data_IF_234263743455
#
_entry.id   IF_234263743455
#
_cell.length_a   1.000
_cell.length_b   1.000
_cell.length_c   1.000
_cell.angle_alpha   90.00
_cell.angle_beta   90.00
_cell.angle_gamma   90.00
#
_symmetry.space_group_name_H-M   'P 1'
#
loop_
_entity.id
_entity.type
_entity.pdbx_description
1 polymer ?
#
# COMPACT_ATOMS: atom_id res chain seq x y z
N UNK A 1 -17.57 15.77 10.89
CA UNK A 1 -16.19 15.68 9.97
C UNK A 1 -15.33 16.64 11.70
N UNK A 2 -14.13 16.02 11.30
CA UNK A 2 -12.60 16.11 11.96
C UNK A 2 -12.44 17.24 11.85
N UNK A 3 -12.11 18.64 12.52
CA UNK A 3 -11.64 19.92 12.50
C UNK A 3 -10.54 19.99 12.10
N UNK A 4 -9.64 20.95 11.47
CA UNK A 4 -8.32 20.59 10.63
C UNK A 4 -7.18 21.04 11.66
N UNK A 5 -7.63 21.10 13.03
CA UNK A 5 -6.09 20.79 14.10
C UNK A 5 -6.45 19.38 13.72
N UNK A 6 -7.30 18.86 14.52
CA UNK A 6 -7.15 17.35 14.62
C UNK A 6 -6.84 16.32 13.59
N UNK A 7 -7.27 16.81 12.58
CA UNK A 7 -6.77 16.34 11.37
C UNK A 7 -5.35 16.65 11.57
N UNK A 8 -4.64 17.81 11.71
CA UNK A 8 -3.04 17.68 11.44
C UNK A 8 -2.60 17.03 12.73
N UNK A 9 -3.12 17.07 13.84
CA UNK A 9 -2.61 16.34 15.04
C UNK A 9 -2.89 15.19 14.48
N UNK A 10 -3.66 14.14 14.50
CA UNK A 10 -3.67 12.73 13.72
C UNK A 10 -2.59 12.30 12.46
N UNK A 11 -2.10 13.49 11.64
CA UNK A 11 -1.52 13.21 10.79
C UNK A 11 -0.23 13.24 11.51
N UNK A 12 -0.05 14.17 12.21
CA UNK A 12 1.17 14.33 12.66
C UNK A 12 2.15 12.82 13.54
N UNK A 13 1.18 12.21 14.47
CA UNK A 13 1.20 11.04 14.94
C UNK A 13 1.51 9.94 14.46
N UNK A 14 0.71 9.73 12.83
CA UNK A 14 0.87 8.66 12.61
C UNK A 14 2.37 8.46 11.69
N UNK A 15 2.56 9.79 11.20
CA UNK A 15 4.35 10.39 10.66
C UNK A 15 5.39 10.13 11.34
N UNK A 16 5.17 10.43 13.03
CA UNK A 16 5.87 9.96 14.08
C UNK A 16 6.09 8.79 14.36
N UNK A 17 5.09 7.31 14.42
CA UNK A 17 5.07 6.65 14.82
C UNK A 17 5.46 5.87 13.26
N UNK A 18 5.62 6.15 11.83
CA UNK A 18 6.31 6.08 11.06
C UNK A 18 7.58 6.39 10.96
N UNK A 19 8.15 7.39 11.49
CA UNK A 19 9.61 7.58 11.65
C UNK A 19 10.32 6.83 12.52
N UNK A 20 10.02 6.63 13.84
CA UNK A 20 10.32 5.90 14.58
C UNK A 20 10.55 4.07 14.38
N UNK A 21 9.28 3.81 13.79
CA UNK A 21 9.19 2.49 13.63
C UNK A 21 10.34 2.29 12.19
N UNK A 22 10.06 3.09 11.20
CA UNK A 22 11.21 2.56 10.31
C UNK A 22 12.32 2.88 9.98
N UNK A 23 12.98 4.35 10.93
CA UNK A 23 14.00 5.39 11.65
C UNK A 23 14.01 5.76 9.92
N UNK A 24 13.39 6.32 9.57
CA UNK A 24 12.97 7.29 8.39
C UNK A 24 13.46 9.45 8.35
N UNK A 25 14.40 9.80 8.36
CA UNK A 25 14.97 10.53 8.48
C UNK A 25 14.89 11.65 7.31
N UNK A 26 14.14 11.69 6.28
CA UNK A 26 13.67 12.41 4.82
C UNK A 26 12.59 13.75 5.23
N UNK A 27 13.02 14.44 4.56
CA UNK A 27 12.24 15.89 4.99
C UNK A 27 10.83 15.77 4.33
N UNK A 28 10.16 14.40 3.80
CA UNK A 28 8.59 14.56 3.36
C UNK A 28 8.21 14.53 4.39
N UNK A 29 6.69 14.86 4.10
CA UNK A 29 5.41 15.19 4.57
C UNK A 29 4.54 14.60 4.18
N UNK A 30 3.49 13.59 5.49
CA UNK A 30 2.21 13.31 5.01
C UNK A 30 1.22 14.53 5.37
N UNK A 31 0.10 14.87 4.35
CA UNK A 31 -0.83 15.83 5.11
C UNK A 31 -1.96 15.14 5.10
N UNK A 32 -3.04 15.54 5.99
CA UNK A 32 -4.15 15.28 6.20
C UNK A 32 -5.04 14.82 4.82
N UNK A 33 -5.18 15.78 3.99
CA UNK A 33 -6.01 15.24 2.50
C UNK A 33 -5.24 13.91 1.68
N UNK A 34 -3.66 13.69 1.48
CA UNK A 34 -3.68 12.66 1.58
C UNK A 34 -3.28 11.38 2.25
N UNK A 35 -3.52 11.36 3.75
CA UNK A 35 -3.61 10.67 4.61
C UNK A 35 -5.23 9.98 4.59
N UNK A 36 -6.07 11.30 4.53
CA UNK A 36 -7.69 10.93 3.96
C UNK A 36 -7.91 9.86 2.87
N UNK A 37 -7.29 10.53 1.73
CA UNK A 37 -7.60 9.14 0.48
C UNK A 37 -6.56 8.28 0.71
N UNK A 38 -5.48 7.68 1.00
CA UNK A 38 -4.74 6.37 1.25
C UNK A 38 -5.90 5.44 2.30
N UNK A 39 -6.33 6.03 3.38
CA UNK A 39 -7.20 5.66 3.99
C UNK A 39 -8.33 5.51 3.53
N UNK A 40 -9.41 5.82 2.65
CA UNK A 40 -9.97 5.88 2.16
C UNK A 40 -10.08 4.68 0.48
N UNK A 41 -9.18 5.03 0.38
CA UNK A 41 -7.88 3.71 -0.48
C UNK A 41 -7.50 2.28 0.15
N UNK A 42 -7.70 2.28 1.36
CA UNK A 42 -7.42 0.80 2.22
C UNK A 42 -9.08 0.07 2.45
N UNK A 43 -9.70 1.32 2.79
CA UNK A 43 -11.06 1.25 3.31
C UNK A 43 -11.84 0.77 2.16
N UNK A 44 -11.74 1.02 0.81
CA UNK A 44 -12.12 -0.03 -0.16
C UNK A 44 -11.67 -1.28 -0.53
N UNK A 45 -10.73 -1.40 -0.27
CA UNK A 45 -10.45 -2.72 -0.63
C UNK A 45 -10.63 -3.74 0.53
N UNK A 46 -10.55 -3.34 1.84
CA UNK A 46 -11.66 -3.77 3.22
C UNK A 46 -12.57 -4.53 2.80
N UNK A 47 -13.26 -3.36 2.40
CA UNK A 47 -14.85 -3.30 2.14
C UNK A 47 -15.32 -4.74 0.79
N UNK A 48 -14.13 -4.92 -0.11
CA UNK A 48 -14.47 -5.87 -1.41
C UNK A 48 -13.81 -7.02 -0.16
N UNK A 49 -12.95 -6.98 0.37
CA UNK A 49 -13.27 -8.48 0.84
C UNK A 49 -14.06 -8.81 2.11
N UNK A 50 -15.23 -7.73 2.47
CA UNK A 50 -15.81 -8.28 3.54
C UNK A 50 -17.33 -8.23 2.48
N UNK A 51 -17.25 -8.29 1.15
CA UNK A 51 -18.26 -8.62 0.45
C UNK A 51 -17.92 -10.00 -0.40
N UNK A 52 -16.95 -10.30 -0.55
CA UNK A 52 -16.47 -11.76 -0.94
C UNK A 52 -16.14 -11.39 -2.41
N UNK A 53 -15.73 -10.14 -2.46
CA UNK A 53 -15.19 -9.47 -3.90
C UNK A 53 -13.90 -9.59 -4.38
N UNK A 54 -13.65 -10.20 -5.57
CA UNK A 54 -12.39 -10.23 -6.78
C UNK A 54 -11.52 -9.58 -6.24
N UNK A 55 -10.69 -9.17 -5.14
CA UNK A 55 -9.31 -8.06 -5.31
C UNK A 55 -8.43 -8.13 -5.99
N UNK A 56 -7.96 -9.34 -6.69
CA UNK A 56 -6.90 -9.67 -7.72
C UNK A 56 -7.01 -8.54 -8.91
N UNK A 57 -7.67 -7.59 -9.62
CA UNK A 57 -7.81 -7.27 -10.95
C UNK A 57 -8.59 -5.82 -10.43
N UNK A 58 -9.31 -5.55 -8.81
CA UNK A 58 -9.67 -4.24 -8.57
C UNK A 58 -8.70 -3.51 -8.32
N UNK A 59 -8.77 -2.09 -9.38
CA UNK A 59 -8.51 -0.56 -9.08
C UNK A 59 -9.37 0.43 -8.37
N UNK A 60 -8.93 0.95 -7.50
CA UNK A 60 -9.87 1.98 -6.38
C UNK A 60 -10.23 3.24 -7.91
N UNK A 61 -10.97 3.82 -7.43
CA UNK A 61 -11.41 5.05 -7.99
C UNK A 61 -11.61 5.89 -7.42
N UNK A 62 -10.94 6.90 -7.34
CA UNK A 62 -11.45 8.05 -6.46
C UNK A 62 -12.25 9.43 -7.02
N UNK A 63 -12.85 9.66 -5.79
CA UNK A 63 -14.07 10.48 -6.50
C UNK A 63 -13.08 12.11 -7.03
N UNK A 64 -12.50 12.59 -6.27
CA UNK A 64 -11.53 14.01 -7.34
C UNK A 64 -11.13 13.12 -8.64
N UNK A 65 -11.38 12.10 -9.06
CA UNK A 65 -10.35 11.81 -10.35
C UNK A 65 -8.68 11.62 -9.92
N UNK A 66 -7.96 11.74 -9.19
CA UNK A 66 -6.65 12.17 -8.85
C UNK A 66 -6.43 11.19 -7.28
N UNK A 67 -5.04 10.34 -8.12
CA UNK A 67 -4.53 8.79 -7.01
C UNK A 67 -3.62 9.88 -5.88
N UNK A 68 -3.77 9.58 -4.44
CA UNK A 68 -2.79 10.09 -3.95
C UNK A 68 -1.46 9.60 -4.00
N UNK A 69 -0.70 10.36 -4.06
CA UNK A 69 1.24 10.23 -4.46
C UNK A 69 1.58 10.39 -2.73
N UNK A 70 1.33 8.85 -2.23
CA UNK A 70 1.90 9.45 -0.67
C UNK A 70 3.45 9.57 -0.93
N UNK A 71 4.35 9.61 0.09
CA UNK A 71 6.20 10.42 0.22
C UNK A 71 6.33 8.83 -0.18
N UNK A 72 6.24 7.22 0.37
CA UNK A 72 6.94 6.05 0.33
C UNK A 72 6.44 5.99 -1.27
N UNK A 73 5.61 6.40 -2.03
CA UNK A 73 5.98 6.13 -3.59
C UNK A 73 6.68 7.23 -4.28
N UNK A 74 6.53 8.32 -3.93
CA UNK A 74 7.85 9.65 -4.14
C UNK A 74 9.45 8.97 -4.13
N UNK A 75 9.40 8.61 -2.65
CA UNK A 75 10.69 8.13 -2.09
C UNK A 75 11.33 7.12 -3.00
N UNK A 76 10.64 6.34 -3.69
CA UNK A 76 10.79 4.88 -4.36
C UNK A 76 11.20 5.06 -5.55
N UNK A 77 10.49 6.15 -6.20
CA UNK A 77 10.11 6.46 -8.04
C UNK A 77 9.20 4.84 -8.08
N UNK A 78 7.97 4.66 -7.06
CA UNK A 78 7.03 3.83 -7.50
C UNK A 78 5.73 4.69 -8.14
N UNK A 79 5.16 3.95 -9.13
CA UNK A 79 4.32 4.28 -9.84
C UNK A 79 2.67 4.54 -8.34
N UNK A 80 1.87 4.78 -7.91
CA UNK A 80 0.98 4.99 -7.23
C UNK A 80 -0.27 4.40 -8.69
N UNK A 81 -0.87 2.99 -8.19
CA UNK A 81 -1.66 2.64 -9.43
C UNK A 81 -3.50 2.32 -8.79
N UNK A 82 -3.33 2.59 -8.12
CA UNK A 82 -4.23 2.28 -7.17
C UNK A 82 -4.89 0.69 -7.16
N UNK A 83 -4.13 -0.63 -7.21
CA UNK A 83 -3.97 -1.54 -7.48
C UNK A 83 -3.77 -2.51 -6.33
N UNK A 84 -3.64 -3.72 -5.95
CA UNK A 84 -3.48 -4.29 -4.88
C UNK A 84 -1.81 -4.31 -4.10
N UNK A 85 -1.12 -3.86 -5.21
CA UNK A 85 0.57 -3.68 -5.03
C UNK A 85 0.40 -1.86 -4.13
N UNK A 86 -0.26 -1.09 -4.86
CA UNK A 86 -0.35 0.49 -4.17
C UNK A 86 -0.91 -0.43 -2.93
N UNK A 87 -2.01 -1.08 -2.52
CA UNK A 87 -2.50 -1.33 -1.60
C UNK A 87 -1.45 -2.14 -0.04
N UNK A 88 -0.47 -2.96 -0.70
CA UNK A 88 0.58 -3.55 -0.21
C UNK A 88 1.78 -2.31 0.33
N UNK A 89 1.94 -1.35 -0.41
CA UNK A 89 2.69 -0.66 -0.32
C UNK A 89 2.41 0.27 0.83
N UNK A 90 0.79 0.83 1.09
CA UNK A 90 0.22 1.63 1.28
C UNK A 90 0.66 1.33 3.14
N UNK A 91 0.25 0.14 3.21
CA UNK A 91 -0.36 -0.92 4.61
C UNK A 91 1.04 -0.07 5.36
N UNK A 92 2.82 -0.27 4.31
CA UNK A 92 3.85 0.28 5.31
C UNK A 92 3.61 1.15 6.42
N UNK A 93 2.46 2.43 5.81
CA UNK A 93 2.46 3.68 6.54
C UNK A 93 2.23 3.61 7.93
N UNK A 94 0.96 2.18 8.21
CA UNK A 94 -0.03 2.28 9.78
C UNK A 94 0.72 1.19 10.04
N UNK A 95 1.28 0.21 9.57
CA UNK A 95 1.60 -1.20 10.68
C UNK A 95 3.10 -1.01 10.88
N UNK A 96 3.20 -1.44 11.99
CA UNK A 96 4.49 -1.87 12.85
C UNK A 96 5.34 -2.30 11.85
N UNK A 97 6.44 -2.32 11.90
CA UNK A 97 7.48 -3.60 11.35
C UNK A 97 7.64 -4.25 10.96
N UNK A 98 7.81 -5.23 11.94
CA UNK A 98 7.37 -6.88 12.27
C UNK A 98 6.25 -7.27 11.51
N UNK A 99 5.10 -6.44 11.87
CA UNK A 99 3.32 -7.01 11.12
C UNK A 99 3.82 -6.77 9.76
N UNK A 100 4.68 -5.82 8.87
CA UNK A 100 4.36 -5.50 7.66
C UNK A 100 5.41 -6.19 7.35
N UNK A 101 6.97 -6.83 7.57
CA UNK A 101 7.22 -7.75 7.07
C UNK A 101 6.62 -9.24 6.97
N UNK A 102 6.04 -9.50 8.23
CA UNK A 102 5.27 -10.77 8.50
C UNK A 102 4.31 -10.66 7.30
N UNK A 103 3.44 -9.99 6.64
CA UNK A 103 2.63 -9.97 6.14
C UNK A 103 3.45 -9.83 4.54
N UNK A 104 4.67 -8.98 4.38
CA UNK A 104 4.86 -9.72 2.79
C UNK A 104 5.80 -10.97 3.06
N UNK A 105 5.87 -11.65 3.89
CA UNK A 105 6.71 -12.52 3.74
C UNK A 105 5.25 -14.15 4.13
N UNK A 106 4.25 -14.01 4.08
CA UNK A 106 2.75 -14.88 3.91
C UNK A 106 2.25 -14.18 2.32
N UNK A 107 2.57 -13.11 1.53
CA UNK A 107 1.86 -12.82 0.52
C UNK A 107 3.14 -13.01 -0.27
N UNK A 108 4.44 -13.24 -0.35
CA UNK A 108 5.31 -13.58 -0.64
C UNK A 108 5.34 -15.80 -1.15
N UNK A 109 4.87 -16.31 0.19
CA UNK A 109 4.99 -17.34 0.18
C UNK A 109 3.83 -17.98 -0.48
N UNK A 110 2.66 -17.30 -0.40
CA UNK A 110 1.06 -17.68 -1.47
C UNK A 110 1.59 -17.03 -2.89
N UNK A 111 2.69 -16.34 -3.25
CA UNK A 111 2.95 -15.89 -4.56
C UNK A 111 3.33 -16.98 -5.10
N UNK A 112 4.72 -17.95 -4.46
CA UNK A 112 5.23 -18.84 -4.76
C UNK A 112 4.64 -20.12 -5.65
N UNK A 113 3.33 -20.18 -4.69
CA UNK A 113 2.87 -21.66 -4.96
C UNK A 113 1.99 -21.26 -5.87
N UNK A 114 1.84 -19.78 -6.50
CA UNK A 114 1.05 -19.26 -7.81
C UNK A 114 1.23 -20.10 -9.00
N UNK A 115 2.46 -19.98 -9.29
CA UNK A 115 3.05 -20.86 -10.96
C UNK A 115 2.51 -22.77 -10.33
N UNK A 116 2.71 -23.03 -9.51
CA UNK A 116 2.05 -24.65 -9.74
C UNK A 116 0.45 -25.02 -9.78
N UNK A 117 0.21 -23.78 -8.75
CA UNK A 117 -1.27 -23.93 -8.73
C UNK A 117 -2.08 -23.03 -10.53
N UNK A 118 -1.55 -22.00 -10.79
CA UNK A 118 -1.87 -21.47 -12.47
C UNK A 118 -0.63 -21.42 -13.11
N UNK A 119 0.31 -22.10 -13.62
CA UNK A 119 1.20 -22.54 -14.56
C UNK A 119 1.11 -21.65 -16.17
N UNK A 120 -0.24 -21.61 -16.13
CA UNK A 120 -0.43 -20.36 -17.17
C UNK A 120 -0.95 -19.02 -17.39
N UNK A 121 -1.22 -18.97 -16.16
CA UNK A 121 -1.76 -17.69 -15.70
C UNK A 121 -1.16 -16.66 -14.91
N UNK A 122 -0.47 -17.32 -14.33
CA UNK A 122 0.24 -16.66 -12.86
C UNK A 122 0.98 -15.53 -13.25
N UNK A 123 1.57 -15.37 -14.55
CA UNK A 123 2.05 -13.65 -14.53
C UNK A 123 1.41 -12.82 -14.80
N UNK A 124 -0.13 -13.22 -15.33
CA UNK A 124 -1.28 -12.09 -15.68
C UNK A 124 -2.25 -11.77 -14.57
N UNK A 125 -2.19 -12.59 -13.67
CA UNK A 125 -2.52 -12.46 -12.02
C UNK A 125 -1.69 -11.51 -11.34
N UNK A 126 -0.46 -11.94 -10.97
CA UNK A 126 0.53 -10.74 -11.04
C UNK A 126 0.02 -9.36 -11.43
N UNK A 127 0.37 -9.11 -12.96
CA UNK A 127 0.41 -7.79 -13.77
C UNK A 127 -1.05 -6.83 -13.06
N UNK A 128 -2.19 -7.81 -13.44
CA UNK A 128 -3.35 -7.37 -12.60
C UNK A 128 -3.15 -7.19 -11.42
N UNK A 129 -2.84 -7.49 -10.64
CA UNK A 129 -2.36 -7.18 -9.07
C UNK A 129 -1.58 -5.81 -9.17
N UNK A 130 -1.03 -5.47 -10.06
CA UNK A 130 -0.04 -4.13 -9.87
C UNK A 130 1.62 -4.47 -9.46
N UNK A 131 2.03 -5.93 -9.36
CA UNK A 131 3.40 -6.59 -9.64
C UNK A 131 4.01 -6.24 -10.96
N UNK A 132 4.66 -5.25 -10.97
CA UNK A 132 5.76 -5.27 -12.20
C UNK A 132 6.67 -6.32 -12.05
N UNK A 133 7.30 -6.63 -13.04
CA UNK A 133 8.44 -7.55 -13.57
C UNK A 133 9.64 -7.51 -12.10
N UNK A 134 9.70 -6.35 -11.96
CA UNK A 134 10.93 -5.85 -10.55
C UNK A 134 10.50 -5.98 -9.55
N UNK A 135 9.32 -6.53 -9.13
CA UNK A 135 8.50 -6.31 -7.68
C UNK A 135 9.36 -6.47 -6.65
N UNK A 136 9.89 -7.85 -6.57
CA UNK A 136 10.92 -8.42 -5.87
C UNK A 136 11.80 -7.64 -5.09
N UNK A 137 12.47 -6.70 -5.96
CA UNK A 137 13.37 -6.06 -5.74
C UNK A 137 12.56 -4.21 -5.12
N UNK A 138 11.85 -4.07 -5.74
CA UNK A 138 11.00 -3.02 -5.32
C UNK A 138 10.49 -3.34 -3.44
N UNK A 139 9.77 -4.82 -3.29
CA UNK A 139 9.20 -4.92 -2.02
C UNK A 139 11.04 -5.16 -0.99
N UNK A 140 11.97 -5.60 -1.80
CA UNK A 140 12.94 -5.80 -1.08
C UNK A 140 13.69 -4.82 -0.37
N UNK A 141 13.54 -3.21 -1.53
CA UNK A 141 14.13 -2.24 -1.23
C UNK A 141 12.85 -1.10 0.08
N UNK A 142 11.54 -1.85 -0.11
CA UNK A 142 10.52 -0.80 0.73
C UNK A 142 10.62 -1.70 1.97
N UNK A 143 11.07 -3.12 2.14
CA UNK A 143 11.31 -3.50 3.67
C UNK A 143 12.19 -3.42 4.29
N UNK A 144 13.33 -2.34 3.70
CA UNK A 144 14.44 -1.56 4.73
C UNK A 144 14.25 -0.82 5.11
#
# INVERSE_FOLDING_TARGET
MLDLKDQNAIVKEIFEDYKEEYNYNKKSILNPAETSEILFFICNFRNKCAHDERIYQHKHKFTSGKSPNPFIFKDKNIKFNNDVFALIVSLKIFLIKENYIEMINKINELISKLPALLPNHYKKILNKMGFSNDWENIMLEIIK
#
